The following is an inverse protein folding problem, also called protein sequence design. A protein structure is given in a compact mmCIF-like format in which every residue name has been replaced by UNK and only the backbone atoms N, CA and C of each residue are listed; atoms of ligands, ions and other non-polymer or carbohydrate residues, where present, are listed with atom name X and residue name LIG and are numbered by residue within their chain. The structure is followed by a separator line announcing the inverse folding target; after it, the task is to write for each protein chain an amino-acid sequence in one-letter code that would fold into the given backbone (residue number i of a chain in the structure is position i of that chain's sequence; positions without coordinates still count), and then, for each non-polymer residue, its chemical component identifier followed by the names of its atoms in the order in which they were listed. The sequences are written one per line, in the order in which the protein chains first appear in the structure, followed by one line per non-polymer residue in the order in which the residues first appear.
data_IF_949116406826
#
_entry.id   IF_949116406826
#
_cell.length_a   1.000
_cell.length_b   1.000
_cell.length_c   1.000
_cell.angle_alpha   90.00
_cell.angle_beta   90.00
_cell.angle_gamma   90.00
#
_symmetry.space_group_name_H-M   'P 1'
#
loop_
_entity.id
_entity.type
_entity.pdbx_description
1 polymer ?
#
# COMPACT_ATOMS: atom_id res chain seq x y z
N UNK A 1 -21.88 2.93 0.64
CA UNK A 1 -20.36 3.67 1.17
C UNK A 1 -19.68 3.07 2.81
N UNK A 2 -18.46 2.78 2.85
CA UNK A 2 -17.53 3.00 4.08
C UNK A 2 -16.26 3.66 3.97
N UNK A 3 -16.43 4.15 5.25
CA UNK A 3 -15.38 5.32 5.45
C UNK A 3 -14.39 3.95 6.78
N UNK A 4 -13.07 4.18 6.18
CA UNK A 4 -12.02 3.96 7.00
C UNK A 4 -11.86 5.14 8.20
N UNK A 5 -11.80 4.60 9.44
CA UNK A 5 -11.96 5.14 10.54
C UNK A 5 -10.43 5.52 10.99
N UNK A 6 -9.22 6.40 10.04
CA UNK A 6 -8.14 6.38 10.41
C UNK A 6 -8.18 6.85 12.01
N UNK A 7 -7.18 7.09 12.86
CA UNK A 7 -6.56 7.79 14.05
C UNK A 7 -4.69 7.89 13.95
N UNK A 8 -4.92 8.99 14.87
CA UNK A 8 -3.57 9.52 14.97
C UNK A 8 -3.05 10.43 14.13
N UNK A 9 -1.37 9.78 13.47
CA UNK A 9 -0.73 10.05 12.63
C UNK A 9 -1.95 9.68 11.20
N UNK A 10 -2.22 8.88 11.11
CA UNK A 10 -2.62 8.25 10.20
C UNK A 10 -3.87 8.79 9.46
N UNK A 11 -4.72 9.91 10.64
CA UNK A 11 -5.94 10.37 10.19
C UNK A 11 -5.41 11.51 9.60
N UNK A 12 -4.25 11.81 10.27
CA UNK A 12 -3.54 13.36 9.79
C UNK A 12 -3.30 13.35 8.49
N UNK A 13 -2.51 12.44 8.04
CA UNK A 13 -1.93 12.16 6.46
C UNK A 13 -2.70 12.18 5.42
N UNK A 14 -3.66 10.96 6.18
CA UNK A 14 -4.36 10.53 4.91
C UNK A 14 -6.18 10.71 4.99
N UNK A 15 -6.74 12.02 5.89
CA UNK A 15 -8.02 12.19 6.09
C UNK A 15 -9.07 11.06 6.57
N UNK A 16 -10.25 11.36 5.73
CA UNK A 16 -11.11 10.53 5.87
C UNK A 16 -11.48 9.94 4.50
N UNK A 17 -10.78 8.89 4.34
CA UNK A 17 -11.00 7.71 3.13
C UNK A 17 -11.85 7.13 2.84
N UNK A 18 -12.66 6.86 2.28
CA UNK A 18 -13.70 5.98 1.85
C UNK A 18 -12.90 4.57 1.51
N UNK A 19 -13.30 3.50 1.77
CA UNK A 19 -12.54 2.40 1.01
C UNK A 19 -13.53 1.77 -0.08
N UNK A 20 -14.93 1.63 -0.12
CA UNK A 20 -15.78 1.33 -1.17
C UNK A 20 -15.12 1.56 -2.23
N UNK A 21 -14.93 0.91 -3.00
CA UNK A 21 -14.00 0.92 -4.69
C UNK A 21 -13.21 1.76 -4.99
N UNK A 22 -12.28 1.84 -4.03
CA UNK A 22 -10.83 3.07 -4.17
C UNK A 22 -10.00 2.31 -4.11
N UNK A 23 -8.73 3.10 -5.04
CA UNK A 23 -7.56 2.76 -5.16
C UNK A 23 -7.03 3.33 -4.44
N UNK A 24 -5.71 2.62 -3.75
CA UNK A 24 -4.61 3.50 -3.50
C UNK A 24 -3.22 3.42 -4.42
N UNK A 25 -2.19 4.31 -4.26
CA UNK A 25 -1.07 3.72 -4.52
C UNK A 25 0.25 4.10 -3.85
N UNK A 26 1.00 3.73 -3.89
CA UNK A 26 2.25 3.52 -3.10
C UNK A 26 3.78 3.88 -4.01
N UNK A 27 4.16 4.39 -4.22
CA UNK A 27 5.36 4.53 -5.22
C UNK A 27 6.87 5.41 -4.93
N UNK A 28 7.96 4.65 -5.64
CA UNK A 28 8.93 5.61 -5.20
C UNK A 28 10.27 4.58 -5.65
N UNK A 29 11.32 5.16 -5.92
CA UNK A 29 12.61 4.45 -6.46
C UNK A 29 13.51 3.03 -5.42
N UNK A 30 13.79 1.89 -6.09
CA UNK A 30 14.24 1.07 -5.48
C UNK A 30 15.25 1.63 -4.03
N UNK A 31 14.71 0.59 -3.05
CA UNK A 31 15.64 0.66 -1.70
C UNK A 31 15.09 2.17 -0.68
N UNK A 32 14.20 2.78 -0.70
CA UNK A 32 13.86 4.41 -0.24
C UNK A 32 12.36 4.16 0.93
N UNK A 33 12.36 2.58 1.26
CA UNK A 33 11.57 2.36 2.30
C UNK A 33 10.12 2.21 1.93
N UNK A 34 10.10 2.15 0.61
CA UNK A 34 8.48 1.43 -0.02
C UNK A 34 7.31 0.52 1.24
N UNK A 35 8.08 -0.78 0.54
CA UNK A 35 8.12 -1.84 1.98
C UNK A 35 7.69 -1.73 2.56
N UNK A 36 8.50 -0.67 3.26
CA UNK A 36 8.63 -0.77 5.04
C UNK A 36 7.09 0.14 5.23
N UNK A 37 7.16 1.30 4.89
CA UNK A 37 5.50 1.84 4.77
C UNK A 37 4.78 1.29 4.44
N UNK A 38 4.54 0.90 3.70
CA UNK A 38 3.18 -0.41 3.45
C UNK A 38 3.24 -1.55 4.37
N UNK A 39 3.96 -1.94 5.27
CA UNK A 39 3.56 -2.89 5.96
C UNK A 39 3.04 -2.12 7.32
N UNK A 40 4.06 -0.92 7.75
CA UNK A 40 3.12 -0.01 8.84
C UNK A 40 1.55 0.27 8.67
N UNK A 41 1.28 0.72 7.65
CA UNK A 41 0.38 0.94 6.91
C UNK A 41 -0.64 -0.33 7.22
N UNK A 42 0.01 -1.21 6.22
CA UNK A 42 -1.20 -2.44 6.50
C UNK A 42 -1.19 -3.03 7.76
N UNK A 43 0.01 -3.09 8.73
CA UNK A 43 -0.37 -2.78 10.13
C UNK A 43 -1.79 -2.28 11.16
N UNK A 44 -1.48 -0.78 11.04
CA UNK A 44 -2.14 -0.15 11.23
C UNK A 44 -3.97 -0.17 11.21
N UNK A 45 -4.15 -0.77 9.53
CA UNK A 45 -5.76 -0.96 8.42
C UNK A 45 -5.83 -2.18 9.24
N UNK A 46 -4.94 -3.19 9.33
CA UNK A 46 -5.71 -4.38 10.33
C UNK A 46 -6.14 -4.62 11.39
N UNK A 47 -5.80 -3.39 11.92
CA UNK A 47 -6.03 -3.14 13.29
C UNK A 47 -8.47 -2.65 13.32
N UNK A 48 -8.37 -2.42 12.07
CA UNK A 48 -9.73 -1.36 11.27
C UNK A 48 -10.46 -2.84 10.59
N UNK A 49 -9.63 -3.34 9.81
CA UNK A 49 -10.63 -4.11 8.88
C UNK A 49 -9.75 -5.34 8.12
N UNK A 50 -10.76 -6.53 8.22
CA UNK A 50 -9.51 -7.80 7.48
C UNK A 50 -8.54 -7.55 5.94
N UNK A 51 -6.81 -7.65 6.40
CA UNK A 51 -5.73 -7.14 5.14
C UNK A 51 -5.62 -8.60 4.68
N UNK A 52 -5.44 -8.46 3.42
CA UNK A 52 -4.21 -9.20 2.44
C UNK A 52 -3.17 -8.46 2.18
N UNK A 53 -1.77 -8.78 2.52
CA UNK A 53 -0.59 -8.37 1.49
C UNK A 53 -0.21 -9.70 1.03
N UNK A 54 0.08 -9.43 -0.55
CA UNK A 54 0.88 -10.18 -1.80
C UNK A 54 1.90 -9.16 -1.95
N UNK A 55 3.20 -10.31 -1.26
CA UNK A 55 4.19 -9.48 -1.70
C UNK A 55 5.12 -10.59 -2.90
N UNK A 56 4.66 -10.33 -3.87
CA UNK A 56 5.51 -10.96 -5.43
C UNK A 56 6.51 -10.53 -5.58
N UNK A 57 7.43 -9.37 -5.32
CA UNK A 57 8.43 -9.36 -5.75
C UNK A 57 9.32 -9.89 -4.70
N UNK A 58 9.09 -9.62 -3.22
CA UNK A 58 10.43 -9.86 -2.55
C UNK A 58 9.99 -10.88 -1.33
N UNK A 59 8.88 -11.86 -2.03
CA UNK A 59 8.25 -13.18 -1.18
C UNK A 59 8.01 -12.37 0.49
N UNK A 60 7.84 -14.07 1.53
CA UNK A 60 7.79 -13.40 2.80
C UNK A 60 9.48 -13.30 3.38
N UNK A 61 10.53 -12.43 2.49
CA UNK A 61 11.79 -12.86 2.65
C UNK A 61 11.97 -12.14 4.33
N UNK A 62 13.55 -12.21 3.91
CA UNK A 62 13.90 -11.36 6.02
C UNK A 62 13.57 -10.22 6.02
N UNK A 63 13.66 -9.00 4.87
CA UNK A 63 13.48 -8.23 4.81
C UNK A 63 11.97 -7.88 5.44
N UNK A 64 10.86 -8.79 4.90
CA UNK A 64 9.08 -8.92 5.75
C UNK A 64 9.62 -9.06 6.73
N UNK A 65 10.04 -10.09 7.71
CA UNK A 65 10.36 -10.45 8.57
C UNK A 65 10.74 -9.10 9.89
N UNK A 66 11.99 -8.79 9.64
CA UNK A 66 12.43 -7.75 10.11
C UNK A 66 11.57 -6.67 10.03
N UNK A 67 10.83 -5.95 8.98
CA UNK A 67 9.48 -5.33 9.46
C UNK A 67 8.77 -5.24 10.47
N UNK A 68 7.75 -6.63 10.12
CA UNK A 68 7.41 -7.20 11.23
C UNK A 68 7.74 -7.38 12.39
N UNK A 69 9.00 -7.14 12.69
CA UNK A 69 9.64 -7.22 14.01
C UNK A 69 9.92 -5.76 14.69
N UNK A 70 10.42 -5.06 13.65
CA UNK A 70 10.31 -4.06 13.93
C UNK A 70 9.34 -2.80 14.17
N UNK A 71 8.10 -3.07 13.60
CA UNK A 71 6.82 -2.62 13.61
C UNK A 71 6.19 -3.10 15.08
N UNK A 72 6.96 -3.96 15.71
CA UNK A 72 6.20 -4.88 16.78
C UNK A 72 4.81 -5.58 16.46
N UNK A 73 4.45 -6.09 15.38
CA UNK A 73 3.47 -6.92 15.21
C UNK A 73 2.61 -7.99 15.93
N UNK A 74 1.70 -7.70 16.21
CA UNK A 74 0.88 -8.46 17.15
C UNK A 74 1.02 -9.75 16.02
N UNK A 75 1.51 -10.69 16.72
CA UNK A 75 1.68 -12.15 16.26
C UNK A 75 0.44 -12.94 15.65
N UNK A 76 -0.32 -12.63 17.13
CA UNK A 76 -2.09 -13.13 17.38
C UNK A 76 -2.55 -12.51 16.31
N UNK A 77 -2.55 -11.53 15.50
CA UNK A 77 -3.66 -10.88 14.89
C UNK A 77 -3.82 -11.60 13.46
N UNK A 78 -4.98 -12.16 13.50
CA UNK A 78 -5.49 -12.57 12.90
C UNK A 78 -6.44 -12.14 11.61
N UNK A 79 -6.78 -11.01 12.02
CA UNK A 79 -6.58 -9.90 10.31
C UNK A 79 -5.93 -9.58 9.59
N UNK A 80 -4.64 -9.98 9.59
CA UNK A 80 -3.34 -9.59 8.65
C UNK A 80 -2.95 -11.03 7.89
N UNK A 81 -3.17 -11.39 6.43
CA UNK A 81 -2.63 -12.33 6.42
C UNK A 81 -1.71 -11.76 4.98
N UNK A 82 -0.56 -12.00 5.05
CA UNK A 82 0.42 -12.06 3.77
C UNK A 82 0.82 -13.27 3.15
N UNK A 83 0.88 -13.55 2.03
CA UNK A 83 1.38 -14.43 1.00
C UNK A 83 2.57 -13.96 0.05
N UNK A 84 3.53 -14.60 -0.62
CA UNK A 84 4.33 -14.38 -1.46
C UNK A 84 3.72 -14.20 -2.79
N UNK A 85 4.14 -14.43 -4.41
CA UNK A 85 3.05 -14.04 -5.36
C UNK A 85 2.02 -15.03 -5.14
N UNK A 86 0.72 -14.53 -5.89
CA UNK A 86 -0.22 -15.36 -6.24
C UNK A 86 -0.89 -15.10 -7.62
N UNK A 87 -1.21 -15.92 -8.21
CA UNK A 87 -2.18 -15.63 -9.55
C UNK A 87 -3.61 -15.02 -9.17
N UNK A 88 -3.46 -14.34 -10.28
CA UNK A 88 -4.57 -13.41 -10.28
C UNK A 88 -5.63 -13.97 -9.94
N UNK A 89 -6.07 -15.08 -11.03
CA UNK A 89 -7.18 -15.43 -10.87
C UNK A 89 -7.71 -16.41 -9.01
N UNK A 90 -6.35 -16.54 -8.75
CA UNK A 90 -6.37 -17.45 -7.51
C UNK A 90 -6.67 -16.21 -6.33
N UNK A 91 -6.41 -15.32 -6.50
CA UNK A 91 -6.97 -13.98 -5.88
C UNK A 91 -8.14 -13.62 -6.06
N UNK A 92 -8.42 -13.17 -6.87
CA UNK A 92 -9.86 -13.50 -7.33
C UNK A 92 -10.94 -13.95 -6.64
N UNK A 93 -10.48 -15.44 -6.91
CA UNK A 93 -11.15 -16.85 -6.26
C UNK A 93 -11.43 -15.91 -4.36
N UNK A 94 -10.45 -16.44 -3.74
CA UNK A 94 -10.29 -15.53 -2.79
C UNK A 94 -10.83 -14.46 -2.45
N UNK A 95 -11.21 -13.44 -3.06
CA UNK A 95 -11.34 -12.08 -3.01
C UNK A 95 -13.35 -12.84 -3.04
N UNK A 96 -13.71 -13.59 -3.55
CA UNK A 96 -15.01 -14.01 -3.54
C UNK A 96 -15.94 -14.44 -2.72
N UNK A 97 -15.13 -15.30 -1.74
CA UNK A 97 -15.27 -15.69 -0.18
C UNK A 97 -15.95 -14.52 0.78
N UNK A 98 -17.23 -15.50 1.25
CA UNK A 98 -18.12 -14.40 2.48
C UNK A 98 -17.12 -13.96 3.47
N UNK A 99 -16.17 -14.05 3.77
CA UNK A 99 -15.06 -13.56 4.56
C UNK A 99 -13.60 -13.02 4.15
N UNK A 100 -13.84 -12.71 2.60
CA UNK A 100 -12.79 -12.08 1.83
C UNK A 100 -12.21 -10.49 2.95
N UNK A 101 -11.21 -10.46 2.90
CA UNK A 101 -10.53 -9.35 2.94
C UNK A 101 -10.34 -8.47 2.03
N UNK A 102 -10.85 -7.33 3.10
CA UNK A 102 -11.63 -5.83 2.55
C UNK A 102 -10.32 -4.90 1.49
N UNK A 103 -9.28 -5.18 2.35
CA UNK A 103 -8.20 -4.56 2.39
C UNK A 103 -7.03 -5.01 1.39
N UNK A 104 -6.42 -5.16 0.49
CA UNK A 104 -5.35 -5.86 -0.52
C UNK A 104 -4.58 -5.12 -0.78
N UNK A 105 -3.45 -5.41 -0.53
CA UNK A 105 -2.05 -5.21 -0.76
C UNK A 105 -1.27 -6.08 -1.99
N UNK A 106 -0.98 -5.19 -2.74
CA UNK A 106 -0.39 -6.23 -3.82
C UNK A 106 0.87 -5.49 -4.43
N UNK A 107 1.86 -5.95 -3.96
CA UNK A 107 3.49 -5.64 -3.61
C UNK A 107 4.43 -6.25 -4.50
N UNK A 108 4.82 -6.00 -5.76
CA UNK A 108 4.60 -4.98 -6.82
C UNK A 108 3.70 -5.52 -7.72
N UNK A 109 3.18 -3.97 -8.55
CA UNK A 109 2.42 -3.91 -9.29
C UNK A 109 2.51 -4.80 -10.74
N UNK A 110 4.11 -4.66 -10.98
CA UNK A 110 4.72 -5.33 -12.15
C UNK A 110 4.92 -7.17 -12.38
N UNK A 111 4.49 -7.42 -11.24
CA UNK A 111 4.41 -8.94 -11.06
C UNK A 111 2.74 -9.25 -11.69
N UNK A 112 2.10 -8.46 -12.43
CA UNK A 112 0.60 -8.50 -12.39
C UNK A 112 0.46 -7.65 -13.77
N UNK A 113 1.24 -7.15 -14.33
CA UNK A 113 1.55 -6.16 -15.47
C UNK A 113 0.16 -6.96 -16.47
N UNK A 114 0.43 -8.01 -17.07
CA UNK A 114 -0.20 -8.72 -17.87
C UNK A 114 -1.52 -8.77 -17.82
N UNK A 115 -1.55 -9.52 -16.18
CA UNK A 115 -3.31 -10.00 -16.11
C UNK A 115 -4.10 -8.65 -16.23
N UNK A 116 -3.29 -6.88 -15.60
CA UNK A 116 -4.40 -5.97 -15.15
C UNK A 116 -4.40 -4.90 -16.31
N UNK A 117 -3.50 -5.11 -17.71
CA UNK A 117 -3.81 -4.74 -19.09
C UNK A 117 -4.72 -4.70 -19.68
N UNK A 118 -5.22 -3.72 -20.49
CA UNK A 118 -6.28 -3.94 -21.12
C UNK A 118 -7.86 -4.40 -20.98
N UNK A 119 -8.02 -3.59 -19.76
CA UNK A 119 -9.26 -3.68 -18.79
C UNK A 119 -9.38 -4.59 -17.60
N UNK A 120 -8.32 -5.44 -17.40
CA UNK A 120 -8.16 -6.29 -16.22
C UNK A 120 -8.07 -5.62 -15.03
N UNK A 121 -7.43 -4.76 -14.76
CA UNK A 121 -7.48 -3.45 -13.49
C UNK A 121 -9.05 -2.68 -13.28
N UNK A 122 -9.98 -2.68 -14.55
CA UNK A 122 -11.53 -2.16 -14.22
C UNK A 122 -12.24 -3.21 -13.98
N UNK A 123 -12.15 -4.12 -13.90
CA UNK A 123 -12.47 -5.32 -14.23
C UNK A 123 -12.43 -6.13 -12.50
N UNK A 124 -11.28 -6.11 -12.24
CA UNK A 124 -11.00 -6.34 -10.93
C UNK A 124 -11.47 -5.16 -9.87
N UNK A 125 -11.14 -4.34 -10.29
CA UNK A 125 -12.49 -2.96 -9.17
C UNK A 125 -13.65 -3.06 -9.45
N UNK A 126 -14.84 -3.79 -10.59
CA UNK A 126 -16.05 -3.97 -10.82
C UNK A 126 -16.39 -5.19 -9.80
N UNK A 127 -15.43 -5.94 -9.60
CA UNK A 127 -16.00 -7.39 -9.77
C UNK A 127 -15.56 -7.52 -8.03
N UNK A 128 -14.68 -6.45 -7.33
CA UNK A 128 -14.65 -6.13 -6.09
C UNK A 128 -14.83 -4.99 -5.08
N UNK A 129 -16.24 -4.06 -5.78
CA UNK A 129 -16.53 -2.64 -5.65
C UNK A 129 -16.83 -2.30 -3.82
N UNK A 130 -16.85 -3.74 -3.03
CA UNK A 130 -16.36 -3.54 -1.10
C UNK A 130 -15.15 -3.53 -0.81
N UNK A 131 -13.92 -3.34 -1.68
CA UNK A 131 -12.49 -3.71 -1.62
C UNK A 131 -11.94 -2.36 -1.58
N UNK A 132 -10.63 -1.99 -0.97
CA UNK A 132 -9.99 -0.81 -0.91
C UNK A 132 -8.52 -1.98 -2.04
N UNK A 133 -8.34 -1.53 -2.88
CA UNK A 133 -6.77 -2.14 -3.34
C UNK A 133 -5.56 -0.73 -3.42
N UNK A 134 -4.39 -1.07 -2.71
CA UNK A 134 -3.35 -0.56 -2.51
C UNK A 134 -2.08 -1.00 -3.17
N UNK A 135 -1.88 -0.72 -4.48
CA UNK A 135 -0.70 -1.22 -5.44
C UNK A 135 0.95 -0.42 -5.16
N UNK A 136 2.05 -1.15 -4.76
CA UNK A 136 3.14 -1.33 -4.61
C UNK A 136 3.75 -1.02 -5.95
N UNK A 137 4.04 0.60 -6.60
CA UNK A 137 5.08 0.20 -7.76
C UNK A 137 6.77 1.07 -7.78
N UNK A 138 7.32 0.84 -8.49
CA UNK A 138 8.97 1.51 -8.76
C UNK A 138 8.02 2.80 -9.29
N UNK A 139 9.47 3.51 -8.89
CA UNK A 139 9.24 5.14 -9.59
C UNK A 139 10.59 5.19 -10.75
N UNK A 140 10.04 5.54 -12.15
CA UNK A 140 11.20 6.16 -13.29
C UNK A 140 10.62 7.21 -13.25
N UNK A 141 11.42 8.44 -13.29
CA UNK A 141 11.34 9.50 -13.71
C UNK A 141 10.11 10.61 -12.89
N UNK A 142 10.24 10.28 -11.40
CA UNK A 142 9.01 11.06 -10.86
C UNK A 142 7.70 10.62 -10.70
N UNK A 143 7.46 9.22 -11.69
CA UNK A 143 6.00 8.61 -11.94
C UNK A 143 6.38 7.38 -11.48
N UNK A 144 5.09 6.39 -11.12
CA UNK A 144 5.29 5.19 -11.01
C UNK A 144 5.25 4.05 -12.78
N UNK A 145 6.35 3.23 -12.25
CA UNK A 145 6.69 2.69 -13.61
C UNK A 145 5.75 1.66 -13.91
N UNK A 146 5.70 1.90 -15.48
CA UNK A 146 5.14 0.81 -16.20
C UNK A 146 3.63 1.73 -16.41
N UNK A 147 3.02 1.55 -17.70
CA UNK A 147 1.61 2.54 -17.88
C UNK A 147 0.14 1.81 -16.92
N UNK A 148 0.18 0.52 -16.27
CA UNK A 148 -0.34 0.07 -15.52
C UNK A 148 -0.32 0.66 -14.12
N UNK A 149 0.80 1.21 -13.77
CA UNK A 149 0.98 2.18 -12.08
C UNK A 149 0.73 2.98 -12.59
N UNK A 150 0.55 3.70 -13.96
CA UNK A 150 0.23 5.56 -14.05
C UNK A 150 -1.16 5.28 -14.29
N UNK A 151 -1.84 4.16 -14.89
CA UNK A 151 -3.28 4.38 -14.84
C UNK A 151 -3.80 3.95 -13.44
N UNK A 152 -3.34 3.36 -12.44
CA UNK A 152 -3.75 3.69 -10.94
C UNK A 152 -3.59 4.57 -10.68
N UNK A 153 -2.31 5.21 -10.67
CA UNK A 153 -2.15 6.72 -10.31
C UNK A 153 -3.16 7.27 -10.58
N UNK A 154 -3.82 7.56 -11.78
CA UNK A 154 -4.96 8.38 -12.04
C UNK A 154 -6.09 7.80 -11.47
N UNK A 155 -6.90 6.86 -10.99
CA UNK A 155 -7.66 6.13 -10.22
C UNK A 155 -7.75 6.53 -8.97
N UNK A 156 -6.31 6.67 -8.52
CA UNK A 156 -6.16 6.44 -6.85
C UNK A 156 -6.96 7.93 -6.01
N UNK A 157 -7.51 6.85 -5.15
CA UNK A 157 -7.91 8.41 -4.06
C UNK A 157 -6.88 8.99 -3.18
N UNK A 158 -6.05 8.02 -3.20
CA UNK A 158 -4.41 8.40 -2.10
C UNK A 158 -3.13 7.97 -3.01
N UNK A 159 -2.66 8.96 -3.21
CA UNK A 159 -1.61 8.67 -3.91
C UNK A 159 -0.32 8.85 -2.67
N UNK A 160 0.24 8.09 -2.74
CA UNK A 160 1.50 7.87 -1.35
C UNK A 160 3.13 7.98 -2.45
N UNK A 161 3.89 9.10 -2.17
CA UNK A 161 5.42 8.82 -2.83
C UNK A 161 6.35 9.05 -2.01
N UNK A 162 7.21 7.75 -1.91
CA UNK A 162 8.23 7.21 -0.61
C UNK A 162 9.63 7.83 -0.91
N UNK A 163 10.43 8.81 -0.45
CA UNK A 163 12.03 9.32 -1.09
C UNK A 163 12.91 9.32 0.59
N UNK A 164 13.74 8.49 0.68
CA UNK A 164 14.74 8.91 1.57
C UNK A 164 14.12 8.67 3.27
N UNK A 165 13.32 7.71 3.23
CA UNK A 165 12.62 6.79 3.95
C UNK A 165 11.04 8.03 4.31
N UNK A 166 11.08 9.00 4.08
CA UNK A 166 9.63 9.72 4.37
C UNK A 166 8.41 9.16 3.16
N UNK A 167 7.55 8.93 3.48
CA UNK A 167 5.91 8.69 3.21
C UNK A 167 5.70 10.25 2.73
N UNK A 168 5.39 10.76 1.45
CA UNK A 168 4.45 12.14 1.47
C UNK A 168 3.11 11.81 0.69
N UNK A 169 2.33 12.16 1.31
CA UNK A 169 0.83 11.66 1.23
C UNK A 169 -0.19 12.69 0.31
N UNK A 170 -0.51 12.42 -1.09
CA UNK A 170 -1.69 13.27 -1.57
C UNK A 170 -2.12 12.55 -2.34
N UNK A 171 -3.34 13.09 -3.25
CA UNK A 171 -4.27 12.81 -3.87
C UNK A 171 -5.42 13.34 -3.95
N UNK A 172 -6.72 12.62 -3.19
CA UNK A 172 -7.62 13.13 -2.54
C UNK A 172 -8.11 13.97 -1.06
N UNK A 173 -6.83 14.09 -0.89
CA UNK A 173 -6.66 14.64 0.60
C UNK A 173 -5.81 16.50 0.61
N UNK A 174 -6.05 16.81 2.07
CA UNK A 174 -4.89 17.60 2.60
C UNK A 174 -3.53 16.95 2.15
N UNK A 175 -3.37 15.82 2.64
CA UNK A 175 -1.77 15.15 2.41
C UNK A 175 -0.90 15.32 3.71
N UNK A 176 0.09 15.28 3.53
CA UNK A 176 0.87 14.84 4.60
C UNK A 176 2.08 13.88 4.55
N UNK A 177 3.13 14.33 5.74
CA UNK A 177 4.32 13.50 5.40
C UNK A 177 4.33 12.31 6.79
N UNK A 178 5.08 11.24 6.70
CA UNK A 178 5.18 10.47 7.46
C UNK A 178 6.45 9.58 7.73
N UNK A 179 7.72 9.83 8.39
CA UNK A 179 8.77 9.60 8.64
C UNK A 179 9.00 8.16 8.96
N UNK A 180 9.63 7.59 8.31
CA UNK A 180 9.21 5.57 8.60
C UNK A 180 10.46 5.69 9.93
N UNK A 181 11.25 5.96 9.23
CA UNK A 181 12.34 5.97 10.68
C UNK A 181 13.40 7.59 10.93
N UNK A 182 13.29 8.04 11.59
CA UNK A 182 14.03 9.42 12.14
C UNK A 182 15.19 9.26 12.03
N UNK A 183 15.77 8.70 12.57
CA UNK A 183 17.21 8.59 12.82
C UNK A 183 17.99 8.65 11.21
N UNK A 184 17.28 7.57 10.39
CA UNK A 184 17.77 7.04 9.57
C UNK A 184 17.29 7.94 7.97
N UNK A 185 16.49 8.65 8.20
CA UNK A 185 15.86 10.05 7.43
C UNK A 185 16.31 11.26 7.59
N UNK A 186 16.79 11.53 9.00
CA UNK A 186 17.44 12.10 9.03
C UNK A 186 19.51 12.26 8.68
N UNK A 187 19.88 11.32 8.60
CA UNK A 187 20.95 10.92 7.65
C UNK A 187 20.55 11.16 6.06
N UNK A 188 19.65 10.77 5.64
CA UNK A 188 19.47 10.95 4.38
C UNK A 188 19.02 12.01 3.37
N UNK A 189 18.93 13.06 4.34
CA UNK A 189 17.68 14.57 4.07
C UNK A 189 18.92 15.26 4.70
N UNK A 190 19.65 15.59 5.77
CA UNK A 190 19.96 16.40 6.05
C UNK A 190 18.95 16.60 6.76
N UNK A 191 19.53 17.96 8.14
CA UNK A 191 19.03 18.53 8.97
C UNK A 191 17.40 19.04 8.66
N UNK A 192 16.87 19.16 7.30
CA UNK A 192 15.75 19.80 6.97
C UNK A 192 14.16 19.01 7.11
N UNK A 193 14.01 18.29 7.77
CA UNK A 193 12.85 17.08 8.28
C UNK A 193 12.08 17.75 9.28
N UNK A 194 13.15 18.67 10.15
CA UNK A 194 12.24 19.27 11.30
C UNK A 194 12.40 20.88 10.84
N UNK A 195 11.00 20.80 9.72
CA UNK A 195 10.36 21.93 9.76
C UNK A 195 8.98 22.16 8.59
N UNK A 196 8.11 21.48 9.51
CA UNK A 196 6.55 21.86 8.94
C UNK A 196 5.17 20.51 9.74
#
# INVERSE_FOLDING_TARGET
MKILTLTGIWLTIFGNPERTGKVWIIYGEEKQGKTWFAMLLAQFLSTLEPVLYISAEEGLGLTFQEVIVRANFDPKNKKFKAYGYVPLADLKATLKKRYAPKLVFIDNVTFYSDELKNGGLQELLKENPDKLFIFLAHEDRGEPYTATAKMIKRLADRIVRVQGLVATVGGRTTGGQFCIDQEKAMILHGSDIINN
#
